data_IF_563392602094
#
_entry.id   IF_563392602094
#
_cell.length_a   1.000
_cell.length_b   1.000
_cell.length_c   1.000
_cell.angle_alpha   90.00
_cell.angle_beta   90.00
_cell.angle_gamma   90.00
#
_symmetry.space_group_name_H-M   'P 1'
#
loop_
_entity.id
_entity.type
_entity.pdbx_description
1 polymer ?
#
# COMPACT_ATOMS: atom_id res chain seq x y z
N UNK A 1 -12.68 -26.04 -1.42
CA UNK A 1 -11.47 -27.01 -0.62
C UNK A 1 -10.48 -26.73 -1.12
N UNK A 2 -9.47 -26.33 -0.61
CA UNK A 2 -8.32 -25.80 -0.64
C UNK A 2 -7.44 -26.49 -1.54
N UNK A 3 -7.44 -27.94 -1.93
CA UNK A 3 -6.98 -28.78 -2.39
C UNK A 3 -7.22 -28.25 -4.28
N UNK A 4 -8.15 -27.70 -4.53
CA UNK A 4 -8.60 -27.73 -6.15
C UNK A 4 -8.29 -25.62 -6.59
N UNK A 5 -7.41 -25.37 -5.53
CA UNK A 5 -7.33 -23.44 -5.71
C UNK A 5 -6.41 -23.60 -7.19
N UNK A 6 -6.46 -23.26 -7.52
CA UNK A 6 -6.03 -22.80 -9.63
C UNK A 6 -5.90 -21.45 -9.25
N UNK A 7 -6.44 -20.84 -8.79
CA UNK A 7 -6.35 -19.16 -9.43
C UNK A 7 -7.01 -18.40 -8.71
N UNK A 8 -7.42 -16.88 -9.10
CA UNK A 8 -8.26 -16.04 -8.79
C UNK A 8 -8.97 -15.41 -9.72
N UNK A 9 -10.02 -14.65 -9.46
CA UNK A 9 -11.08 -13.96 -10.83
C UNK A 9 -10.58 -12.57 -10.51
N UNK A 10 -10.22 -11.42 -11.57
CA UNK A 10 -9.52 -10.19 -11.30
C UNK A 10 -11.12 -9.50 -12.05
N UNK A 11 -11.87 -9.09 -10.79
CA UNK A 11 -13.20 -8.47 -10.98
C UNK A 11 -13.15 -7.21 -11.53
N UNK A 12 -12.17 -6.52 -12.09
CA UNK A 12 -11.69 -5.24 -12.62
C UNK A 12 -11.83 -5.62 -13.60
N UNK A 13 -11.15 -6.89 -14.15
CA UNK A 13 -10.71 -6.75 -15.29
C UNK A 13 -11.67 -7.77 -15.90
N UNK A 14 -12.53 -8.92 -15.57
CA UNK A 14 -13.18 -9.64 -15.52
C UNK A 14 -12.29 -10.91 -16.21
N UNK A 15 -11.44 -11.35 -15.96
CA UNK A 15 -11.27 -12.16 -16.08
C UNK A 15 -10.37 -13.15 -14.89
N UNK A 16 -10.30 -14.57 -15.66
CA UNK A 16 -9.53 -15.57 -14.25
C UNK A 16 -8.04 -15.27 -14.72
N UNK A 17 -7.44 -15.73 -13.96
CA UNK A 17 -6.15 -15.51 -13.16
C UNK A 17 -5.34 -16.93 -12.82
N UNK A 18 -5.14 -17.88 -13.88
CA UNK A 18 -4.40 -19.35 -13.37
C UNK A 18 -3.11 -19.46 -13.30
N UNK A 19 -2.48 -20.22 -12.28
CA UNK A 19 -1.30 -20.17 -12.06
C UNK A 19 -0.31 -21.80 -12.09
N UNK A 20 0.74 -21.31 -12.70
CA UNK A 20 1.56 -22.91 -13.48
C UNK A 20 2.27 -23.10 -12.05
N UNK A 21 1.56 -24.46 -11.57
CA UNK A 21 2.60 -25.14 -10.36
C UNK A 21 3.69 -25.55 -10.35
N UNK A 22 4.30 -25.63 -11.82
CA UNK A 22 5.42 -26.17 -12.13
C UNK A 22 6.39 -24.67 -11.86
N UNK A 23 6.28 -23.69 -11.77
CA UNK A 23 6.64 -22.27 -11.74
C UNK A 23 6.49 -21.63 -10.19
N UNK A 24 6.42 -22.11 -9.31
CA UNK A 24 5.86 -21.76 -8.06
C UNK A 24 5.07 -20.50 -8.36
N UNK A 25 4.25 -20.17 -9.20
CA UNK A 25 3.19 -19.29 -9.22
C UNK A 25 4.27 -17.93 -9.61
N UNK A 26 5.48 -18.35 -10.54
CA UNK A 26 5.78 -17.46 -11.07
C UNK A 26 5.19 -16.83 -12.54
N UNK A 27 4.65 -17.82 -12.78
CA UNK A 27 3.91 -17.89 -14.12
C UNK A 27 2.47 -17.74 -13.66
N UNK A 28 2.03 -16.87 -14.41
CA UNK A 28 0.71 -16.91 -14.62
C UNK A 28 0.04 -16.71 -15.46
N UNK A 29 -1.40 -17.31 -15.90
CA UNK A 29 -2.14 -17.09 -17.36
C UNK A 29 -3.19 -16.26 -17.21
N UNK A 30 -3.93 -15.40 -18.05
CA UNK A 30 -5.31 -14.40 -18.21
C UNK A 30 -5.70 -15.34 -19.00
N UNK A 31 -7.14 -16.07 -18.60
CA UNK A 31 -7.95 -16.29 -19.31
C UNK A 31 -9.63 -16.25 -18.86
N UNK A 32 -10.34 -16.35 -19.88
CA UNK A 32 -11.80 -16.23 -19.24
C UNK A 32 -12.26 -16.81 -18.24
N UNK A 33 -13.06 -16.09 -17.45
CA UNK A 33 -13.79 -16.82 -15.83
C UNK A 33 -14.50 -18.19 -16.49
N UNK A 34 -14.27 -19.19 -15.61
CA UNK A 34 -15.08 -20.58 -15.57
C UNK A 34 -16.47 -20.05 -16.01
N UNK A 35 -17.49 -20.75 -16.42
CA UNK A 35 -19.31 -20.53 -16.82
C UNK A 35 -19.64 -20.72 -15.51
N UNK A 36 -19.32 -21.41 -14.57
CA UNK A 36 -19.81 -22.27 -13.09
C UNK A 36 -19.15 -20.67 -12.17
N UNK A 37 -18.64 -19.81 -12.39
CA UNK A 37 -18.36 -18.75 -12.15
C UNK A 37 -18.55 -17.18 -12.33
N UNK A 38 -19.08 -16.98 -13.50
CA UNK A 38 -19.69 -15.76 -14.02
C UNK A 38 -20.34 -14.90 -13.47
N UNK A 39 -21.46 -15.43 -13.26
CA UNK A 39 -22.57 -15.12 -12.62
C UNK A 39 -22.45 -14.25 -11.11
N UNK A 40 -21.71 -14.75 -10.88
CA UNK A 40 -20.92 -14.70 -9.08
C UNK A 40 -20.27 -13.73 -9.30
N UNK A 41 -18.99 -13.74 -10.85
CA UNK A 41 -17.94 -12.23 -10.57
C UNK A 41 -18.52 -11.48 -11.22
N UNK A 42 -20.10 -11.38 -11.91
CA UNK A 42 -20.76 -10.23 -12.36
C UNK A 42 -21.04 -9.76 -10.74
N UNK A 43 -22.06 -10.52 -10.48
CA UNK A 43 -22.53 -10.11 -9.24
C UNK A 43 -21.60 -8.98 -7.88
N UNK A 44 -20.31 -9.74 -7.48
CA UNK A 44 -19.12 -9.51 -7.26
C UNK A 44 -18.53 -8.01 -8.02
N UNK A 45 -18.45 -7.82 -8.98
CA UNK A 45 -18.27 -6.67 -9.88
C UNK A 45 -19.22 -5.47 -9.63
N UNK A 46 -20.67 -6.00 -9.64
CA UNK A 46 -21.50 -4.88 -9.48
C UNK A 46 -21.59 -4.21 -7.92
N UNK A 47 -21.60 -5.41 -6.92
CA UNK A 47 -20.89 -4.88 -5.22
C UNK A 47 -19.93 -3.87 -5.62
N UNK A 48 -18.93 -4.32 -6.47
CA UNK A 48 -17.33 -3.43 -5.97
C UNK A 48 -17.93 -2.24 -6.55
N UNK A 49 -18.38 -2.22 -7.83
CA UNK A 49 -18.79 -0.50 -8.95
C UNK A 49 -19.19 -0.10 -7.68
N UNK A 50 -20.51 -0.27 -7.41
CA UNK A 50 -21.14 0.47 -5.94
C UNK A 50 -20.46 0.70 -5.14
N UNK A 51 -19.89 -0.22 -4.29
CA UNK A 51 -18.86 0.56 -3.30
C UNK A 51 -17.99 1.82 -3.35
N UNK A 52 -17.25 1.49 -4.59
CA UNK A 52 -16.01 2.38 -5.13
C UNK A 52 -16.93 3.82 -5.36
N UNK A 53 -18.10 3.66 -6.30
CA UNK A 53 -18.87 5.31 -6.74
C UNK A 53 -19.98 5.73 -5.46
N UNK A 54 -19.96 5.40 -4.70
CA UNK A 54 -20.54 6.02 -3.26
C UNK A 54 -19.73 6.75 -2.89
N UNK A 55 -18.85 7.11 -2.67
CA UNK A 55 -17.42 7.74 -2.04
C UNK A 55 -16.93 8.55 -2.95
N UNK A 56 -17.52 8.77 -4.05
CA UNK A 56 -16.82 9.66 -5.23
C UNK A 56 -18.18 10.54 -5.74
N UNK A 57 -18.84 11.48 -6.08
CA UNK A 57 -19.87 12.48 -6.47
C UNK A 57 -19.27 12.18 -8.42
N UNK A 58 -18.43 12.69 -8.51
CA UNK A 58 -18.26 12.23 -10.05
C UNK A 58 -18.99 11.02 -10.56
N UNK A 59 -18.26 9.36 -10.27
CA UNK A 59 -18.37 8.17 -10.83
C UNK A 59 -20.57 7.96 -10.13
N UNK A 60 -21.02 8.73 -9.00
CA UNK A 60 -21.92 8.09 -8.97
C UNK A 60 -22.91 9.12 -9.71
N UNK A 61 -22.83 10.23 -9.60
CA UNK A 61 -23.37 10.94 -11.28
C UNK A 61 -23.26 9.93 -12.42
N UNK A 62 -22.19 9.46 -12.76
CA UNK A 62 -21.83 8.43 -13.94
C UNK A 62 -22.55 7.31 -13.93
N UNK A 63 -22.72 6.77 -12.71
CA UNK A 63 -23.53 5.67 -12.23
C UNK A 63 -24.90 5.54 -12.65
N UNK A 64 -25.19 6.61 -12.02
CA UNK A 64 -26.83 7.00 -11.88
C UNK A 64 -27.36 7.40 -12.92
N UNK A 65 -26.90 8.09 -14.41
CA UNK A 65 -26.84 7.79 -15.90
C UNK A 65 -26.76 7.00 -16.63
N UNK A 66 -26.47 5.92 -16.12
CA UNK A 66 -26.31 4.35 -16.57
C UNK A 66 -25.26 4.44 -17.63
N UNK A 67 -23.95 5.33 -17.24
CA UNK A 67 -22.91 5.26 -18.02
C UNK A 67 -21.97 4.24 -17.44
N UNK A 68 -20.75 3.58 -18.58
CA UNK A 68 -20.13 2.43 -18.04
C UNK A 68 -19.18 3.01 -17.44
N UNK A 69 -18.80 2.71 -16.09
CA UNK A 69 -17.33 2.69 -15.21
C UNK A 69 -16.13 2.32 -15.47
N UNK A 70 -15.23 2.66 -16.29
CA UNK A 70 -13.94 2.06 -16.63
C UNK A 70 -13.15 1.42 -15.62
N UNK A 71 -12.55 0.74 -16.30
CA UNK A 71 -11.14 0.15 -15.13
C UNK A 71 -10.41 1.09 -14.28
N UNK A 72 -10.02 1.99 -15.73
CA UNK A 72 -9.37 3.17 -14.57
C UNK A 72 -9.66 3.87 -13.85
N UNK A 73 -11.14 4.02 -14.05
CA UNK A 73 -11.55 5.14 -13.07
C UNK A 73 -12.30 4.00 -12.18
N UNK A 74 -12.37 2.93 -12.30
CA UNK A 74 -12.32 1.82 -10.61
C UNK A 74 -10.97 1.70 -10.44
N UNK A 75 -10.07 1.47 -10.53
CA UNK A 75 -8.63 1.75 -10.14
C UNK A 75 -8.09 3.23 -8.85
N UNK A 76 -8.34 3.89 -9.93
CA UNK A 76 -8.29 5.32 -9.22
C UNK A 76 -9.69 5.20 -7.96
N UNK A 77 -10.02 4.98 -8.46
CA UNK A 77 -11.39 5.02 -7.51
C UNK A 77 -11.27 3.95 -5.95
N UNK A 78 -10.89 2.87 -6.11
CA UNK A 78 -10.61 2.05 -4.81
C UNK A 78 -9.48 2.49 -4.33
N UNK A 79 -8.05 3.22 -5.17
CA UNK A 79 -6.99 3.58 -4.68
C UNK A 79 -7.43 5.22 -3.50
N UNK A 80 -8.31 5.87 -3.94
CA UNK A 80 -9.22 6.87 -3.30
C UNK A 80 -9.71 6.96 -1.90
N UNK A 81 -10.39 5.58 -1.97
CA UNK A 81 -11.13 4.97 -0.78
C UNK A 81 -10.26 4.54 0.01
N UNK A 82 -9.01 3.79 -0.45
CA UNK A 82 -8.01 2.99 0.44
C UNK A 82 -7.14 3.59 1.02
N UNK A 83 -6.69 5.10 0.19
CA UNK A 83 -6.16 5.78 1.00
C UNK A 83 -6.93 6.83 2.42
N UNK A 84 -8.08 6.78 2.05
CA UNK A 84 -9.03 7.84 2.61
C UNK A 84 -9.70 6.86 3.78
N UNK A 85 -9.80 5.73 3.89
CA UNK A 85 -10.00 4.84 4.71
C UNK A 85 -11.43 4.59 4.59
N UNK A 86 -11.92 5.11 3.54
CA UNK A 86 -13.41 4.88 3.56
C UNK A 86 -13.88 3.24 2.88
N UNK A 87 -12.54 2.35 2.06
CA UNK A 87 -12.82 0.99 2.01
C UNK A 87 -11.76 0.32 2.01
N UNK A 88 -11.66 -0.86 2.41
CA UNK A 88 -10.35 -1.88 1.85
C UNK A 88 -10.45 -2.66 1.00
N UNK A 89 -9.68 -2.38 0.03
CA UNK A 89 -9.94 -4.13 -1.09
C UNK A 89 -9.54 -5.19 -0.18
N UNK A 90 -10.45 -5.95 -0.91
CA UNK A 90 -10.23 -7.79 -0.28
C UNK A 90 -10.10 -8.47 -1.56
N UNK A 91 -8.53 -8.97 -1.56
CA UNK A 91 -8.14 -9.88 -2.19
C UNK A 91 -8.03 -11.40 -1.64
N UNK A 92 -7.91 -12.42 -2.36
CA UNK A 92 -7.66 -13.72 -2.18
C UNK A 92 -6.25 -14.41 -2.84
N UNK A 93 -6.48 -15.47 -2.26
CA UNK A 93 -4.84 -16.22 -2.87
C UNK A 93 -4.87 -17.11 -1.24
N UNK A 94 -3.39 -18.12 -2.11
CA UNK A 94 -3.01 -18.89 -1.06
C UNK A 94 -0.98 -18.68 -1.28
N UNK A 95 -0.89 -18.86 -0.13
CA UNK A 95 0.61 -17.83 0.16
C UNK A 95 1.88 -19.66 -0.21
N UNK A 96 1.51 -20.67 0.53
CA UNK A 96 1.77 -21.66 1.10
C UNK A 96 1.83 -22.38 -0.51
N UNK A 97 0.73 -21.94 -1.57
CA UNK A 97 0.81 -22.67 -2.80
C UNK A 97 1.34 -21.78 -3.64
N UNK A 98 1.82 -20.56 -3.38
CA UNK A 98 2.60 -19.43 -4.48
C UNK A 98 1.28 -19.01 -5.30
N UNK A 99 0.23 -18.68 -5.32
CA UNK A 99 -1.09 -18.18 -5.85
C UNK A 99 -1.53 -17.16 -5.44
N UNK A 100 -1.41 -16.09 -6.03
CA UNK A 100 -2.12 -14.27 -5.70
C UNK A 100 -1.32 -13.61 -5.31
N UNK A 101 -0.06 -14.04 -4.84
CA UNK A 101 0.70 -12.52 -4.10
C UNK A 101 1.30 -12.16 -5.15
N UNK A 102 1.19 -12.63 -6.23
CA UNK A 102 2.04 -11.50 -7.34
C UNK A 102 0.91 -10.59 -7.58
N UNK A 103 -0.16 -10.47 -7.26
CA UNK A 103 -1.78 -9.51 -7.95
C UNK A 103 -1.65 -8.59 -6.09
N UNK A 104 -1.01 -9.71 -5.01
CA UNK A 104 -1.17 -8.69 -4.12
C UNK A 104 -0.11 -7.70 -3.81
N UNK A 105 1.00 -7.50 -4.58
CA UNK A 105 1.94 -6.76 -4.26
C UNK A 105 1.64 -6.08 -5.38
N UNK A 106 1.15 -6.08 -6.80
CA UNK A 106 0.32 -5.24 -7.55
C UNK A 106 -0.70 -3.98 -6.80
N UNK A 107 -1.91 -5.08 -6.08
CA UNK A 107 -2.56 -4.23 -5.03
C UNK A 107 -1.88 -3.51 -4.20
N UNK A 108 -0.74 -3.89 -3.60
CA UNK A 108 -0.08 -2.68 -2.81
C UNK A 108 0.66 -1.37 -3.35
N UNK A 109 0.78 -1.61 -4.60
CA UNK A 109 1.43 -0.55 -5.85
C UNK A 109 0.48 0.47 -6.21
N UNK A 110 -0.53 -0.30 -6.52
CA UNK A 110 -1.83 0.61 -6.95
C UNK A 110 -2.73 1.41 -5.96
N UNK A 111 -2.97 0.84 -4.49
CA UNK A 111 -3.99 0.82 -4.13
C UNK A 111 -3.42 1.54 -2.03
N UNK A 112 -2.15 1.37 -1.95
CA UNK A 112 -1.90 1.56 -0.68
C UNK A 112 -1.16 3.61 -0.68
N UNK A 113 -0.69 4.29 0.31
CA UNK A 113 -0.20 5.36 0.13
C UNK A 113 1.06 5.59 0.05
N UNK A 114 1.71 6.36 -0.57
CA UNK A 114 2.86 6.61 -1.02
C UNK A 114 3.09 7.98 0.36
N UNK A 115 4.01 8.07 0.96
CA UNK A 115 4.75 8.98 1.79
C UNK A 115 3.85 10.63 1.51
N UNK A 116 3.71 10.91 0.31
CA UNK A 116 2.50 11.89 -0.49
C UNK A 116 1.42 11.98 -0.01
N UNK A 117 0.65 10.79 -0.09
CA UNK A 117 -0.55 11.01 0.51
C UNK A 117 -0.86 11.12 1.59
N UNK A 118 -0.27 10.46 2.49
CA UNK A 118 -0.25 11.23 4.09
C UNK A 118 -0.08 12.74 4.82
N UNK A 119 -1.22 12.38 5.59
CA UNK A 119 -0.74 14.11 6.18
C UNK A 119 0.56 14.37 6.96
N UNK A 120 1.19 15.73 7.04
CA UNK A 120 2.47 16.06 7.26
C UNK A 120 2.56 14.94 8.87
N UNK A 121 3.65 15.07 9.04
CA UNK A 121 3.89 13.93 10.54
C UNK A 121 3.94 15.06 11.86
N UNK A 122 3.10 14.78 12.24
CA UNK A 122 2.75 15.69 13.52
C UNK A 122 4.19 15.50 15.09
N UNK A 123 4.55 16.23 15.62
CA UNK A 123 5.40 16.21 16.71
C UNK A 123 5.40 17.24 17.50
N UNK A 124 6.12 17.42 18.64
CA UNK A 124 6.17 18.60 19.64
C UNK A 124 7.39 19.37 19.75
N UNK A 125 7.31 20.36 19.47
CA UNK A 125 9.08 21.13 19.52
C UNK A 125 9.76 21.24 20.95
N UNK A 126 10.92 21.08 21.21
CA UNK A 126 11.09 20.40 22.51
C UNK A 126 11.34 21.51 23.35
N UNK A 127 11.68 22.82 22.58
CA UNK A 127 11.81 24.21 23.42
C UNK A 127 10.34 25.19 23.67
N UNK A 128 9.66 24.95 22.56
CA UNK A 128 8.60 25.84 22.84
C UNK A 128 7.32 24.79 23.50
N UNK A 129 7.39 23.24 23.01
CA UNK A 129 6.13 22.81 23.82
C UNK A 129 4.80 22.54 22.62
N UNK A 130 4.84 23.33 21.40
CA UNK A 130 3.91 23.77 20.75
C UNK A 130 3.75 22.37 19.72
N UNK A 131 2.39 22.29 18.82
CA UNK A 131 2.84 21.58 17.99
C UNK A 131 3.53 21.82 16.81
N UNK A 132 4.22 20.81 16.12
CA UNK A 132 5.15 20.75 15.01
C UNK A 132 4.99 20.00 13.93
N UNK A 133 4.50 20.23 12.46
CA UNK A 133 4.46 19.51 11.56
C UNK A 133 5.66 19.09 10.73
N UNK A 134 6.04 18.07 10.31
CA UNK A 134 7.40 17.68 9.43
C UNK A 134 6.16 17.13 7.92
N UNK A 135 6.24 18.11 6.85
CA UNK A 135 6.32 17.39 5.59
C UNK A 135 7.29 16.78 5.03
N UNK A 136 6.51 15.36 4.27
CA UNK A 136 7.54 14.46 3.43
C UNK A 136 7.44 15.64 2.50
N UNK A 137 9.02 16.16 2.17
CA UNK A 137 10.04 16.43 1.42
C UNK A 137 11.10 16.59 1.62
N UNK A 138 11.84 16.83 0.76
CA UNK A 138 13.53 16.53 0.72
C UNK A 138 14.72 17.60 0.97
N UNK A 139 13.66 18.83 1.03
CA UNK A 139 14.64 19.90 1.12
C UNK A 139 14.69 20.91 2.05
N UNK A 140 13.40 20.10 3.10
CA UNK A 140 13.07 20.61 4.48
C UNK A 140 14.39 20.19 5.68
N UNK A 141 14.09 20.37 6.74
CA UNK A 141 15.35 19.81 7.86
C UNK A 141 15.19 18.38 8.25
N UNK A 142 16.00 17.67 8.45
CA UNK A 142 15.64 16.29 8.86
C UNK A 142 14.86 16.48 10.00
N UNK A 143 13.77 14.60 10.00
CA UNK A 143 13.29 14.47 10.66
C UNK A 143 12.98 12.76 10.95
N UNK A 144 13.32 12.10 11.64
CA UNK A 144 13.11 10.62 11.71
C UNK A 144 12.54 9.99 12.91
N UNK A 145 12.06 9.27 12.82
CA UNK A 145 11.99 7.93 14.10
C UNK A 145 12.62 6.61 13.93
N UNK A 146 13.23 6.61 14.95
CA UNK A 146 13.85 5.24 15.38
C UNK A 146 13.03 4.32 16.38
N UNK A 147 12.61 3.07 15.51
CA UNK A 147 11.60 2.43 15.71
C UNK A 147 12.00 0.81 16.20
N UNK A 148 13.19 0.64 16.02
CA UNK A 148 13.77 -0.99 16.25
C UNK A 148 15.38 -0.43 16.98
N UNK A 149 15.91 -1.00 17.79
CA UNK A 149 17.16 -1.45 17.99
C UNK A 149 17.51 -2.69 17.83
N UNK A 150 18.40 -3.44 17.22
CA UNK A 150 18.72 -4.31 17.03
C UNK A 150 20.43 -4.76 17.21
N UNK A 151 20.85 -5.52 18.00
CA UNK A 151 22.38 -5.84 17.85
C UNK A 151 22.97 -7.00 17.33
N UNK A 152 23.65 -6.80 15.97
CA UNK A 152 24.36 -7.67 15.30
C UNK A 152 25.62 -8.03 15.71
N UNK A 153 26.03 -9.40 15.70
CA UNK A 153 27.19 -9.75 16.43
C UNK A 153 28.50 -9.17 15.58
N UNK A 154 28.77 -9.12 13.96
CA UNK A 154 29.31 -8.21 13.27
C UNK A 154 29.94 -6.58 12.96
N UNK A 155 28.40 -6.07 13.35
CA UNK A 155 28.18 -4.33 13.32
C UNK A 155 28.01 -3.63 14.30
N UNK A 156 27.30 -4.64 15.48
CA UNK A 156 27.37 -3.85 16.55
C UNK A 156 25.51 -3.41 16.72
N UNK A 157 25.43 -2.13 17.01
CA UNK A 157 24.11 -1.71 17.45
C UNK A 157 23.70 -1.29 16.04
N UNK A 158 22.48 -1.77 16.20
CA UNK A 158 21.74 -0.81 14.37
C UNK A 158 20.39 -0.72 15.39
N UNK A 159 20.40 1.11 15.04
CA UNK A 159 19.09 1.34 14.75
C UNK A 159 18.06 1.79 13.23
N UNK A 160 17.05 1.38 13.35
CA UNK A 160 16.35 1.68 12.60
C UNK A 160 15.63 2.42 12.73
N UNK A 161 15.17 3.55 11.64
CA UNK A 161 14.83 4.79 11.63
C UNK A 161 13.98 4.89 10.54
N UNK A 162 12.37 5.95 10.84
CA UNK A 162 11.56 5.57 9.01
C UNK A 162 12.47 7.31 9.39
N UNK A 163 12.75 7.66 8.01
CA UNK A 163 12.94 9.23 7.86
C UNK A 163 10.99 9.74 7.57
N UNK A 164 10.47 10.92 7.86
CA UNK A 164 9.90 11.80 7.54
C UNK A 164 10.03 13.16 6.72
N UNK A 165 11.16 13.83 7.19
CA UNK A 165 11.75 14.76 6.52
C UNK A 165 12.72 14.66 5.87
N UNK A 166 13.32 15.53 4.80
CA UNK A 166 14.81 16.04 5.30
C UNK A 166 15.68 14.66 4.37
N UNK A 167 17.24 14.88 4.72
CA UNK A 167 17.87 14.22 4.43
C UNK A 167 18.85 13.61 5.51
N UNK A 168 19.26 12.32 5.33
CA UNK A 168 20.25 12.13 6.25
C UNK A 168 21.74 11.66 5.70
N UNK A 169 22.86 12.47 5.79
CA UNK A 169 24.22 11.60 4.77
C UNK A 169 25.04 11.46 6.21
N UNK A 170 25.88 9.86 5.95
CA UNK A 170 26.78 9.61 6.76
C UNK A 170 27.77 10.61 6.73
N UNK A 171 28.35 10.56 8.58
CA UNK A 171 28.95 11.93 9.08
C UNK A 171 28.48 12.79 9.67
N UNK A 172 27.64 13.28 9.00
CA UNK A 172 26.60 14.64 9.92
C UNK A 172 26.18 13.98 11.14
N UNK A 173 25.87 15.21 12.08
CA UNK A 173 24.94 15.12 13.28
C UNK A 173 23.83 15.66 13.31
N UNK A 174 23.15 15.10 14.03
CA UNK A 174 21.78 14.90 14.34
C UNK A 174 21.55 15.45 15.35
N UNK A 175 20.27 15.81 15.85
CA UNK A 175 19.99 16.22 17.67
C UNK A 175 18.94 14.93 17.83
N UNK A 176 19.04 13.97 18.84
CA UNK A 176 18.32 13.58 19.58
C UNK A 176 17.17 14.03 20.27
N UNK A 177 16.03 14.62 20.32
CA UNK A 177 14.92 15.61 20.53
C UNK A 177 14.72 15.29 22.05
N UNK A 178 14.43 13.92 22.28
CA UNK A 178 14.01 12.88 23.36
C UNK A 178 15.50 12.86 24.59
N UNK A 179 16.68 12.94 24.50
CA UNK A 179 17.71 12.91 25.36
C UNK A 179 18.36 14.32 25.42
N UNK A 180 17.65 15.05 24.53
CA UNK A 180 18.49 16.40 24.09
C UNK A 180 19.99 16.58 24.08
N UNK A 181 20.60 15.32 23.59
CA UNK A 181 21.56 15.35 23.00
C UNK A 181 22.00 15.33 21.30
N UNK A 182 23.11 15.75 21.11
CA UNK A 182 23.69 15.56 19.60
C UNK A 182 24.08 14.45 19.58
N UNK A 183 23.72 13.43 18.40
CA UNK A 183 24.50 12.51 17.81
C UNK A 183 25.23 12.00 16.63
N UNK A 184 26.18 11.45 16.43
CA UNK A 184 27.14 11.27 14.56
C UNK A 184 26.53 9.94 14.60
N UNK A 185 26.25 10.55 13.24
CA UNK A 185 25.85 9.40 12.13
C UNK A 185 27.00 8.41 11.49
N UNK A 186 27.41 7.68 12.15
CA UNK A 186 28.17 6.43 11.33
C UNK A 186 27.95 5.88 9.98
N UNK A 187 27.84 4.72 9.65
CA UNK A 187 27.37 4.21 8.74
C UNK A 187 25.92 4.02 8.71
N UNK A 188 25.37 4.25 7.37
CA UNK A 188 24.03 3.79 6.62
C UNK A 188 24.21 2.73 6.66
N UNK A 189 23.51 1.57 6.42
CA UNK A 189 23.20 0.11 5.83
C UNK A 189 22.08 0.04 4.80
#
# INVERSE_FOLDING_TARGET
>A
KEGDFVGVVDLIKMKGIYYDDETLGAKYVVRDIPEDLIELAQSYREKLVESVVEHQEILTEKYLNGEEITNEELVEGLRKITVLMKGTPILCGAAFKNKGIQLLLDAVVDYLPSPLDVPDTEGIDPKTQEPSFRKAADDVPFSGLAFKIMTDPFVGQLTFFRVYSGKLEAGSYIYNSTKGAKERIGRLL
#
